data_IF_318762359980
#
_entry.id   IF_318762359980
#
_cell.length_a   1.000
_cell.length_b   1.000
_cell.length_c   1.000
_cell.angle_alpha   90.00
_cell.angle_beta   90.00
_cell.angle_gamma   90.00
#
_symmetry.space_group_name_H-M   'P 1'
#
loop_
_entity.id
_entity.type
_entity.pdbx_description
1 polymer ?
#
# COMPACT_ATOMS: atom_id res chain seq x y z
N UNK A 1 2.67 -3.42 1.46
CA UNK A 1 2.66 -3.41 0.09
C UNK A 1 1.58 -4.05 -0.17
N UNK A 2 0.35 -3.44 0.17
CA UNK A 2 -0.85 -3.49 -0.49
C UNK A 2 -0.78 -2.62 -1.68
N UNK A 3 -1.64 -2.75 -2.70
CA UNK A 3 -1.38 -1.83 -3.77
C UNK A 3 -2.00 -0.94 -3.18
N UNK A 4 -0.83 0.50 -3.57
CA UNK A 4 -0.86 1.63 -3.34
C UNK A 4 -2.45 1.84 -4.35
N UNK A 5 -3.53 1.84 -3.97
CA UNK A 5 -4.46 2.61 -4.90
C UNK A 5 -3.55 3.79 -5.24
N UNK A 6 -3.54 4.03 -6.55
CA UNK A 6 -3.20 5.56 -7.03
C UNK A 6 -4.42 6.27 -6.52
N UNK A 7 -3.19 7.54 -5.75
CA UNK A 7 -4.38 8.70 -5.04
C UNK A 7 -5.16 9.07 -6.06
N UNK A 8 -5.86 8.74 -6.71
CA UNK A 8 -6.40 8.92 -7.94
C UNK A 8 -8.43 9.07 -7.52
N UNK A 9 -8.62 8.37 -6.86
CA UNK A 9 -9.79 7.97 -6.19
C UNK A 9 -10.17 8.87 -4.81
N UNK A 10 -9.94 10.26 -5.15
CA UNK A 10 -10.81 11.15 -3.91
C UNK A 10 -12.11 11.53 -4.33
N UNK A 11 -13.04 10.64 -4.03
CA UNK A 11 -14.15 11.22 -4.21
C UNK A 11 -14.09 12.88 -4.43
N UNK A 12 -14.54 13.63 -5.68
CA UNK A 12 -14.87 14.91 -5.87
C UNK A 12 -16.51 15.18 -5.29
N UNK A 13 -16.61 16.67 -5.36
CA UNK A 13 -17.54 16.84 -4.72
C UNK A 13 -18.86 16.02 -5.04
N UNK A 14 -20.51 15.97 -4.96
CA UNK A 14 -21.21 15.09 -5.32
C UNK A 14 -22.13 16.53 -6.13
N UNK A 15 -22.19 16.39 -7.03
CA UNK A 15 -22.99 17.36 -7.82
C UNK A 15 -24.64 16.93 -7.03
N UNK A 16 -25.10 17.72 -6.28
CA UNK A 16 -26.31 17.66 -6.20
C UNK A 16 -27.00 18.24 -7.19
N UNK A 17 -27.97 17.46 -8.09
CA UNK A 17 -28.84 17.69 -9.30
C UNK A 17 -30.49 18.33 -8.31
N UNK A 18 -30.14 20.17 -9.09
CA UNK A 18 -31.48 20.38 -8.61
C UNK A 18 -30.60 21.75 -8.65
N UNK A 19 -32.07 23.12 -9.16
CA UNK A 19 -32.17 24.10 -9.41
C UNK A 19 -31.81 25.12 -8.10
N UNK A 20 -30.62 25.34 -7.49
CA UNK A 20 -30.07 26.13 -7.01
C UNK A 20 -28.28 25.83 -6.96
N UNK A 21 -27.92 27.34 -6.92
CA UNK A 21 -26.35 27.22 -6.95
C UNK A 21 -25.35 27.48 -5.31
N UNK A 22 -24.48 26.43 -5.17
CA UNK A 22 -24.10 26.26 -4.01
C UNK A 22 -23.83 25.29 -2.82
N UNK A 23 -23.86 24.10 -3.06
CA UNK A 23 -23.77 23.49 -1.50
C UNK A 23 -22.15 22.98 -1.71
N UNK A 24 -20.92 23.79 -0.70
CA UNK A 24 -19.53 23.73 -1.04
C UNK A 24 -19.55 22.32 0.25
N UNK A 25 -18.73 21.18 0.11
CA UNK A 25 -18.07 20.37 0.98
C UNK A 25 -16.91 21.17 1.60
N UNK A 26 -16.64 21.39 2.31
CA UNK A 26 -15.20 22.30 2.84
C UNK A 26 -14.48 22.43 2.39
N UNK A 27 -14.61 24.21 1.44
CA UNK A 27 -13.59 24.49 1.67
C UNK A 27 -13.82 25.97 2.20
N UNK A 28 -13.68 25.97 3.51
CA UNK A 28 -13.25 27.90 4.52
C UNK A 28 -12.24 28.33 3.44
N UNK A 29 -13.04 29.35 3.05
CA UNK A 29 -12.52 30.68 2.00
C UNK A 29 -12.09 31.60 3.73
N UNK A 30 -10.68 31.59 3.78
CA UNK A 30 -10.48 32.59 5.37
C UNK A 30 -11.07 34.44 4.80
N UNK A 31 -12.55 34.26 5.57
CA UNK A 31 -12.62 35.74 5.61
C UNK A 31 -12.82 35.99 7.03
N UNK A 32 -12.23 37.54 7.33
CA UNK A 32 -11.66 37.63 8.45
C UNK A 32 -13.02 37.83 9.50
N UNK A 33 -12.21 37.37 10.59
CA UNK A 33 -12.93 37.90 12.21
C UNK A 33 -14.13 36.40 12.93
N UNK A 34 -13.65 35.47 13.54
CA UNK A 34 -14.08 35.19 14.10
C UNK A 34 -12.82 33.90 14.99
N UNK A 35 -12.83 34.06 16.39
CA UNK A 35 -11.40 33.42 17.31
C UNK A 35 -11.16 31.90 16.62
N UNK A 36 -9.91 31.46 16.45
CA UNK A 36 -9.09 30.88 16.40
C UNK A 36 -9.68 29.64 17.68
N UNK A 37 -10.06 28.46 17.18
CA UNK A 37 -9.94 26.73 17.72
C UNK A 37 -9.46 26.55 17.28
N UNK A 38 -7.86 26.15 17.35
CA UNK A 38 -6.58 25.25 17.04
C UNK A 38 -7.29 24.55 16.78
N UNK A 39 -6.17 23.79 15.50
CA UNK A 39 -7.25 22.61 14.67
C UNK A 39 -6.13 22.02 15.90
N UNK A 40 -6.89 20.75 16.51
CA UNK A 40 -6.33 19.54 17.20
C UNK A 40 -5.83 18.51 16.62
N UNK A 41 -4.22 19.12 16.60
CA UNK A 41 -3.16 18.90 16.77
C UNK A 41 -2.75 17.06 17.31
N UNK A 42 -3.14 16.16 16.40
CA UNK A 42 -3.13 14.59 17.56
C UNK A 42 -1.13 14.73 17.50
N UNK A 43 -0.95 15.00 18.84
CA UNK A 43 0.51 15.00 18.84
C UNK A 43 1.18 13.25 18.59
N UNK A 44 2.73 13.79 17.87
CA UNK A 44 3.05 12.64 17.36
C UNK A 44 3.69 11.50 18.27
N UNK A 45 3.25 11.33 19.36
CA UNK A 45 2.98 10.38 20.66
C UNK A 45 2.88 9.24 19.89
N UNK A 46 1.42 8.88 19.02
CA UNK A 46 1.05 8.21 19.21
C UNK A 46 1.18 7.03 18.03
N UNK A 47 1.14 7.89 17.15
CA UNK A 47 2.50 6.95 15.88
C UNK A 47 3.37 6.57 16.36
N UNK A 48 4.32 7.06 16.91
CA UNK A 48 5.35 6.41 17.68
C UNK A 48 5.51 5.14 18.58
N UNK A 49 4.07 5.49 19.96
CA UNK A 49 3.62 4.18 20.63
C UNK A 49 4.03 3.06 19.81
N UNK A 50 3.00 2.81 18.26
CA UNK A 50 2.39 1.58 18.31
C UNK A 50 3.86 0.83 17.68
N UNK A 51 4.85 1.96 16.67
CA UNK A 51 6.16 0.89 16.81
C UNK A 51 6.70 0.44 18.29
N UNK A 52 6.53 0.89 19.10
CA UNK A 52 7.01 0.42 20.12
C UNK A 52 5.99 -0.28 20.76
N UNK A 53 4.87 -0.21 20.67
CA UNK A 53 3.60 -1.22 21.43
C UNK A 53 3.68 -2.90 20.72
N UNK A 54 4.81 -3.33 19.69
CA UNK A 54 4.84 -4.67 19.17
C UNK A 54 5.37 -5.88 20.02
N UNK A 55 5.41 -5.24 20.88
CA UNK A 55 6.50 -6.42 22.35
C UNK A 55 5.54 -6.22 23.15
N UNK A 56 4.11 -7.15 22.69
CA UNK A 56 3.43 -8.28 23.73
C UNK A 56 3.38 -9.17 23.20
N UNK A 57 4.27 -10.08 24.39
CA UNK A 57 3.99 -11.87 24.51
C UNK A 57 2.85 -11.86 24.61
N UNK A 58 2.35 -12.39 23.51
CA UNK A 58 0.77 -13.59 23.86
C UNK A 58 1.51 -14.53 24.10
N UNK A 59 0.94 -15.16 25.43
CA UNK A 59 1.34 -16.56 26.06
C UNK A 59 0.47 -17.55 25.52
N UNK A 60 0.99 -17.71 23.95
CA UNK A 60 0.56 -19.40 23.40
C UNK A 60 0.67 -20.34 23.82
N UNK A 61 0.22 -21.23 24.09
CA UNK A 61 0.72 -22.90 24.20
C UNK A 61 2.40 -23.39 23.52
N UNK A 62 3.40 -23.78 24.41
CA UNK A 62 4.49 -24.32 23.59
C UNK A 62 4.15 -24.94 22.34
N UNK A 63 4.81 -23.85 21.00
CA UNK A 63 4.71 -24.13 19.87
C UNK A 63 6.20 -24.31 19.50
N UNK A 64 6.90 -25.53 19.39
CA UNK A 64 7.61 -25.57 18.98
C UNK A 64 8.57 -24.79 17.71
N UNK A 65 9.42 -24.29 17.54
CA UNK A 65 9.92 -24.13 16.39
C UNK A 65 10.59 -25.23 15.65
N UNK A 66 10.01 -25.48 14.24
CA UNK A 66 10.77 -26.55 13.68
C UNK A 66 11.50 -25.39 12.70
N UNK A 67 12.43 -26.13 11.65
CA UNK A 67 13.53 -26.16 10.66
C UNK A 67 12.71 -24.75 9.70
N UNK A 68 12.95 -23.29 10.21
CA UNK A 68 12.94 -22.40 9.04
C UNK A 68 14.09 -22.76 7.95
N UNK A 69 14.41 -23.27 7.55
CA UNK A 69 15.35 -23.40 6.25
C UNK A 69 15.38 -22.71 5.16
N UNK A 70 16.01 -21.67 5.48
CA UNK A 70 16.39 -20.56 4.27
C UNK A 70 17.82 -21.00 3.82
N UNK A 71 17.95 -22.28 3.75
CA UNK A 71 19.49 -22.67 4.00
C UNK A 71 19.82 -23.60 2.49
N UNK A 72 20.77 -22.98 1.83
CA UNK A 72 21.44 -24.09 1.11
C UNK A 72 20.36 -23.99 -0.59
N UNK A 73 19.91 -23.46 -0.89
CA UNK A 73 19.67 -23.37 -2.13
C UNK A 73 18.48 -22.19 -2.51
N UNK A 74 18.42 -21.26 -3.48
CA UNK A 74 17.26 -20.93 -4.55
C UNK A 74 16.90 -22.05 -5.31
N UNK A 75 15.38 -22.56 -3.75
CA UNK A 75 14.27 -22.75 -4.74
C UNK A 75 14.94 -24.63 -4.61
N UNK A 76 15.94 -25.05 -4.08
CA UNK A 76 15.67 -26.75 -4.19
C UNK A 76 16.27 -27.09 -2.21
N UNK A 77 15.23 -27.53 -1.64
CA UNK A 77 14.89 -28.44 -0.47
C UNK A 77 15.01 -29.76 -1.06
N UNK A 78 16.29 -30.34 -0.92
CA UNK A 78 16.88 -31.90 -0.86
C UNK A 78 15.71 -32.76 -0.76
N UNK A 79 15.71 -33.91 -1.09
CA UNK A 79 15.05 -35.48 -0.84
C UNK A 79 15.03 -35.62 0.10
N UNK A 80 14.70 -35.22 1.37
CA UNK A 80 14.54 -35.97 2.35
C UNK A 80 14.05 -34.90 3.31
N UNK A 81 13.02 -34.47 4.05
CA UNK A 81 12.68 -34.83 5.29
C UNK A 81 10.71 -34.03 4.85
N UNK A 82 10.19 -34.75 6.26
CA UNK A 82 8.49 -35.00 6.72
C UNK A 82 8.50 -33.46 6.27
N UNK A 83 7.09 -33.28 5.24
CA UNK A 83 6.45 -31.51 5.14
C UNK A 83 7.54 -30.20 4.82
N UNK A 84 8.19 -29.64 4.57
CA UNK A 84 8.49 -28.29 4.53
C UNK A 84 7.20 -27.45 3.57
N UNK A 85 6.49 -26.81 4.01
CA UNK A 85 5.73 -25.94 3.77
C UNK A 85 6.00 -24.33 2.60
N UNK A 86 5.33 -24.99 1.42
CA UNK A 86 5.49 -23.59 0.46
C UNK A 86 4.72 -22.58 0.73
N UNK A 87 5.31 -21.29 0.51
CA UNK A 87 4.73 -20.21 0.35
C UNK A 87 5.06 -19.15 -0.94
N UNK A 88 3.76 -18.83 -1.03
CA UNK A 88 3.53 -17.20 -2.06
C UNK A 88 3.89 -16.43 -1.40
N UNK A 89 3.26 -16.06 -0.48
CA UNK A 89 3.05 -15.05 0.17
C UNK A 89 1.99 -14.65 0.57
N UNK A 90 1.47 -13.28 1.59
CA UNK A 90 0.30 -12.72 1.69
C UNK A 90 0.49 -11.48 0.55
N UNK A 91 -1.40 -11.25 0.42
CA UNK A 91 -1.87 -9.72 -0.25
C UNK A 91 -1.04 -8.58 -0.27
N UNK A 92 -1.03 -8.17 1.59
CA UNK A 92 -0.43 -6.90 1.45
C UNK A 92 1.16 -6.71 2.33
N UNK A 93 1.30 -7.93 2.81
CA UNK A 93 3.01 -7.95 3.93
C UNK A 93 3.65 -8.12 2.73
N UNK A 94 5.02 -7.33 2.84
CA UNK A 94 6.18 -6.94 2.12
C UNK A 94 7.04 -8.34 2.33
N UNK A 95 7.37 -8.91 1.46
CA UNK A 95 8.36 -9.86 1.52
C UNK A 95 9.75 -9.36 2.05
N UNK A 96 10.90 -9.98 2.81
CA UNK A 96 11.64 -10.06 3.37
C UNK A 96 12.74 -9.72 2.36
N UNK A 97 14.13 -9.53 2.14
CA UNK A 97 15.35 -9.83 1.38
C UNK A 97 15.33 -11.11 1.24
N UNK A 98 15.91 -11.57 -0.37
CA UNK A 98 16.23 -12.90 -0.15
C UNK A 98 17.36 -13.47 0.34
N UNK A 99 17.81 -15.05 0.44
CA UNK A 99 18.31 -15.18 1.39
C UNK A 99 19.74 -16.21 0.78
N UNK A 100 19.60 -15.73 -0.52
CA UNK A 100 21.02 -16.59 -1.46
C UNK A 100 21.10 -15.61 -2.74
N UNK A 101 22.26 -15.00 -2.84
CA UNK A 101 22.61 -14.12 -3.92
C UNK A 101 22.77 -14.68 -5.31
N UNK A 102 22.00 -14.11 -6.20
CA UNK A 102 22.11 -14.44 -7.70
C UNK A 102 20.20 -14.93 -7.61
N UNK A 103 19.55 -14.78 -6.41
CA UNK A 103 18.20 -15.38 -6.63
C UNK A 103 17.50 -14.30 -7.43
N UNK A 104 16.85 -14.39 -8.23
CA UNK A 104 15.29 -13.98 -9.27
C UNK A 104 14.08 -13.78 -8.37
N UNK A 105 13.42 -13.33 -7.93
CA UNK A 105 11.84 -14.02 -7.73
C UNK A 105 11.10 -12.74 -8.79
N UNK A 106 10.30 -12.98 -9.62
CA UNK A 106 9.20 -11.96 -9.78
C UNK A 106 7.45 -12.50 -9.51
N UNK A 107 6.75 -11.29 -9.32
CA UNK A 107 5.65 -11.50 -8.73
C UNK A 107 4.00 -10.47 -9.70
N UNK A 108 3.89 -11.08 -10.31
CA UNK A 108 2.69 -10.34 -11.23
C UNK A 108 1.11 -10.11 -10.21
N UNK A 109 0.89 -9.11 -9.84
CA UNK A 109 -0.32 -8.73 -9.15
C UNK A 109 -1.40 -8.32 -10.13
N UNK A 110 -2.41 -8.78 -10.49
CA UNK A 110 -4.10 -7.69 -10.59
C UNK A 110 -4.65 -7.66 -9.37
N UNK A 111 -4.74 -6.49 -9.59
CA UNK A 111 -6.49 -5.87 -8.85
C UNK A 111 -7.47 -5.53 -9.18
N UNK A 112 -8.82 -5.50 -8.87
CA UNK A 112 -9.95 -4.56 -9.52
C UNK A 112 -10.30 -3.77 -8.17
N UNK A 113 -10.44 -2.61 -8.40
CA UNK A 113 -10.67 -1.59 -7.55
C UNK A 113 -12.33 -1.59 -7.49
N UNK A 114 -13.14 -1.69 -6.77
CA UNK A 114 -14.49 -1.51 -6.52
C UNK A 114 -14.86 -0.41 -5.32
N UNK A 115 -14.78 0.88 -5.75
CA UNK A 115 -15.50 1.56 -4.27
C UNK A 115 -16.77 1.33 -4.16
N UNK A 116 -17.05 1.61 -2.88
CA UNK A 116 -18.15 0.96 -2.39
C UNK A 116 -18.68 1.83 -1.60
N UNK A 117 -18.25 3.08 -1.10
CA UNK A 117 -18.59 3.89 -0.14
C UNK A 117 -17.18 4.80 -0.06
N UNK A 118 -17.62 5.79 0.96
CA UNK A 118 -16.44 7.04 1.68
C UNK A 118 -16.65 7.24 2.65
N UNK A 119 -15.67 6.82 3.71
CA UNK A 119 -15.68 7.46 5.13
C UNK A 119 -15.36 8.66 5.42
N UNK A 120 -15.95 9.38 5.91
CA UNK A 120 -16.19 11.07 6.65
C UNK A 120 -14.69 10.92 7.27
N UNK A 121 -15.07 12.35 7.86
CA UNK A 121 -14.02 12.99 8.73
C UNK A 121 -14.49 12.13 10.23
N UNK A 122 -15.58 11.88 10.58
CA UNK A 122 -15.88 10.90 11.88
C UNK A 122 -15.76 9.40 11.74
N UNK A 123 -15.51 9.41 10.56
CA UNK A 123 -15.25 7.66 10.32
C UNK A 123 -17.27 7.26 10.13
N UNK A 124 -18.23 7.77 9.60
CA UNK A 124 -19.36 7.49 9.11
C UNK A 124 -19.39 7.40 7.70
N UNK A 125 -19.96 6.53 7.25
CA UNK A 125 -19.97 5.60 5.66
C UNK A 125 -21.09 7.29 5.02
N UNK A 126 -20.85 7.25 3.83
CA UNK A 126 -21.67 7.43 2.91
C UNK A 126 -21.53 6.74 1.39
N UNK A 127 -22.44 6.58 1.05
CA UNK A 127 -22.51 6.21 -0.50
C UNK A 127 -21.77 6.63 -2.01
N UNK A 128 -21.29 6.34 -2.31
CA UNK A 128 -20.85 6.66 -3.61
C UNK A 128 -21.54 6.14 -5.23
N UNK A 129 -22.44 7.16 -5.34
CA UNK A 129 -23.00 7.25 -6.62
C UNK A 129 -22.28 7.18 -7.76
N UNK A 130 -21.15 7.71 -8.44
CA UNK A 130 -20.19 7.76 -9.48
C UNK A 130 -18.91 7.05 -8.67
N UNK A 131 -19.26 5.91 -8.97
CA UNK A 131 -17.94 4.87 -8.60
C UNK A 131 -17.22 4.92 -9.99
N UNK A 132 -15.55 5.20 -9.36
CA UNK A 132 -14.43 5.02 -10.31
C UNK A 132 -14.06 3.95 -9.92
N UNK A 133 -14.29 3.05 -10.96
CA UNK A 133 -13.39 1.16 -11.03
C UNK A 133 -11.93 1.88 -11.51
N UNK A 134 -11.19 0.66 -11.31
CA UNK A 134 -9.96 0.90 -12.25
C UNK A 134 -9.38 -1.10 -12.40
N UNK A 135 -8.62 -1.14 -13.13
CA UNK A 135 -8.16 -2.38 -13.01
C UNK A 135 -6.60 -1.93 -13.28
N UNK A 136 -5.59 -2.90 -12.04
CA UNK A 136 -4.23 -2.40 -11.84
C UNK A 136 -3.89 -3.92 -11.90
N UNK A 137 -2.59 -3.40 -12.45
CA UNK A 137 -1.47 -4.51 -12.64
C UNK A 137 0.19 -4.04 -11.90
N UNK A 138 0.51 -4.60 -10.66
CA UNK A 138 2.01 -4.17 -10.22
C UNK A 138 2.78 -5.52 -10.78
N UNK A 139 3.88 -5.46 -10.51
CA UNK A 139 5.09 -6.45 -10.71
C UNK A 139 6.04 -6.52 -9.80
N UNK A 140 6.16 -6.78 -8.75
CA UNK A 140 7.22 -6.95 -7.65
C UNK A 140 8.25 -7.96 -8.36
N UNK A 141 9.70 -7.25 -9.15
CA UNK A 141 10.97 -7.66 -9.70
C UNK A 141 12.16 -7.42 -8.23
N UNK A 142 12.61 -8.51 -7.87
CA UNK A 142 13.27 -9.14 -6.53
C UNK A 142 14.47 -9.70 -7.41
N UNK A 143 15.66 -8.70 -6.96
CA UNK A 143 16.98 -9.72 -7.21
C UNK A 143 17.83 -9.80 -6.19
N UNK A 144 18.34 -10.66 -5.48
CA UNK A 144 19.42 -11.07 -4.35
C UNK A 144 21.03 -10.69 -4.98
N UNK A 145 21.50 -9.68 -4.41
CA UNK A 145 22.71 -8.98 -4.70
C UNK A 145 23.84 -9.69 -3.84
N UNK A 146 23.26 -9.79 -2.46
CA UNK A 146 23.94 -11.16 -1.35
C UNK A 146 23.29 -11.87 -1.02
N UNK A 147 23.54 -12.73 -0.02
CA UNK A 147 22.60 -13.49 0.93
C UNK A 147 21.46 -12.86 1.53
N UNK A 148 21.78 -11.43 1.62
CA UNK A 148 21.40 -10.48 2.70
C UNK A 148 20.50 -9.28 2.24
N UNK A 149 21.21 -8.83 1.05
CA UNK A 149 20.72 -7.88 0.02
C UNK A 149 20.24 -8.49 -0.97
N UNK A 150 19.18 -7.12 -1.09
CA UNK A 150 18.08 -7.53 -2.53
C UNK A 150 17.81 -6.12 -2.79
N UNK A 151 17.96 -5.77 -4.12
CA UNK A 151 17.10 -5.16 -4.58
C UNK A 151 15.56 -5.46 -5.31
N UNK A 152 14.52 -4.27 -5.43
CA UNK A 152 13.46 -4.53 -5.58
C UNK A 152 12.70 -3.04 -6.13
N UNK A 153 11.99 -3.42 -7.59
CA UNK A 153 11.49 -2.80 -8.03
C UNK A 153 10.19 -2.85 -8.52
N UNK A 154 9.05 -1.98 -8.15
CA UNK A 154 7.77 -2.22 -8.32
C UNK A 154 6.81 -1.52 -9.42
N UNK A 155 7.03 -1.22 -10.43
CA UNK A 155 6.43 -1.28 -11.36
C UNK A 155 4.62 -1.16 -11.54
N UNK A 156 3.65 -0.39 -11.96
CA UNK A 156 2.84 -0.13 -11.73
C UNK A 156 1.60 0.10 -13.21
N UNK A 157 0.84 -0.50 -13.28
CA UNK A 157 0.08 -0.09 -14.89
C UNK A 157 -1.19 0.11 -14.53
N UNK A 158 -2.14 0.47 -14.62
CA UNK A 158 -3.70 1.13 -14.57
C UNK A 158 -4.58 1.37 -15.56
N UNK A 159 -5.87 0.98 -15.51
CA UNK A 159 -7.04 1.68 -16.17
C UNK A 159 -8.33 1.77 -15.34
N UNK A 160 -8.17 2.91 -15.37
CA UNK A 160 -9.63 3.25 -14.63
C UNK A 160 -10.65 3.89 -15.65
N UNK A 161 -12.04 3.71 -15.17
CA UNK A 161 -13.34 4.36 -15.61
C UNK A 161 -14.07 4.56 -14.83
N UNK A 162 -15.22 5.04 -15.22
CA UNK A 162 -16.53 5.72 -14.11
C UNK A 162 -17.59 5.10 -15.12
N UNK A 163 -18.66 5.00 -14.07
CA UNK A 163 -20.16 3.98 -14.80
C UNK A 163 -20.82 5.94 -14.37
N UNK A 164 -21.93 6.08 -15.65
CA UNK A 164 -22.27 6.89 -16.17
C UNK A 164 -22.20 7.73 -16.96
N UNK A 165 -21.99 9.22 -16.96
CA UNK A 165 -21.54 10.11 -17.42
C UNK A 165 -20.14 10.25 -17.31
N UNK A 166 -19.44 9.46 -16.69
CA UNK A 166 -17.65 9.71 -16.43
C UNK A 166 -16.85 9.32 -17.23
N UNK A 167 -15.92 9.94 -17.34
CA UNK A 167 -14.57 9.95 -18.38
C UNK A 167 -13.94 8.49 -18.02
N UNK A 168 -12.95 7.52 -19.07
CA UNK A 168 -12.23 6.68 -18.56
C UNK A 168 -10.82 7.26 -18.64
N UNK A 169 -9.79 6.88 -18.65
CA UNK A 169 -8.63 6.76 -18.64
C UNK A 169 -8.26 7.07 -20.02
N UNK A 170 -7.14 8.01 -20.77
CA UNK A 170 -7.05 8.06 -21.95
C UNK A 170 -6.48 6.58 -22.37
N UNK A 171 -6.36 5.62 -22.01
CA UNK A 171 -5.75 4.78 -21.86
C UNK A 171 -4.75 3.99 -20.94
N UNK A 172 -3.52 2.89 -20.84
CA UNK A 172 -3.27 2.57 -19.82
C UNK A 172 -2.01 3.26 -18.91
N UNK A 173 -1.85 3.68 -18.22
CA UNK A 173 -1.50 4.53 -17.17
C UNK A 173 -0.39 3.52 -16.34
N UNK A 174 1.24 4.53 -16.24
CA UNK A 174 2.04 3.96 -15.57
C UNK A 174 1.97 4.77 -14.61
N UNK A 175 2.01 4.34 -13.14
CA UNK A 175 2.31 5.30 -12.27
C UNK A 175 4.03 5.24 -11.55
N UNK A 176 4.12 6.06 -10.67
CA UNK A 176 5.45 6.42 -10.00
C UNK A 176 6.00 5.10 -9.79
N UNK A 177 7.64 5.12 -9.89
CA UNK A 177 8.09 3.80 -10.18
C UNK A 177 8.95 3.19 -8.68
N UNK A 178 8.83 2.91 -7.93
CA UNK A 178 9.28 2.16 -6.65
C UNK A 178 10.83 1.81 -6.92
N UNK A 179 12.08 2.03 -6.15
CA UNK A 179 12.89 1.18 -6.53
C UNK A 179 13.42 1.07 -4.66
N UNK A 180 13.97 -0.36 -4.57
CA UNK A 180 14.00 -0.33 -2.86
C UNK A 180 14.85 -0.78 -3.05
N UNK A 181 16.26 -0.99 -1.83
CA UNK A 181 17.04 -1.76 -1.34
C UNK A 181 16.76 -2.54 -0.18
N UNK A 182 17.02 -3.20 0.17
CA UNK A 182 16.07 -4.35 0.85
C UNK A 182 17.67 -4.97 1.57
N UNK A 183 18.14 -5.16 3.06
CA UNK A 183 18.68 -5.43 4.07
C UNK A 183 18.43 -6.42 5.21
N UNK A 184 18.70 -7.70 5.20
CA UNK A 184 17.87 -8.41 6.27
C UNK A 184 19.09 -8.51 6.85
N UNK A 185 19.25 -7.87 8.01
CA UNK A 185 20.27 -7.87 9.44
C UNK A 185 20.19 -8.34 10.44
N UNK A 186 18.72 -9.32 10.55
CA UNK A 186 18.81 -10.42 11.22
C UNK A 186 18.06 -11.44 10.35
N UNK A 187 19.14 -12.92 10.86
CA UNK A 187 18.75 -14.07 10.21
C UNK A 187 17.36 -14.62 11.50
N UNK A 188 16.81 -15.36 11.13
CA UNK A 188 15.76 -16.55 11.73
C UNK A 188 16.72 -17.13 12.91
N UNK A 189 16.32 -17.36 14.03
CA UNK A 189 17.14 -18.30 14.62
C UNK A 189 15.52 -19.03 15.51
N UNK A 190 14.96 -20.25 14.86
CA UNK A 190 13.61 -20.76 15.36
C UNK A 190 14.08 -21.08 16.32
N UNK A 191 15.38 -22.19 16.87
CA UNK A 191 15.48 -22.91 18.10
C UNK A 191 15.31 -21.60 19.29
N UNK A 192 15.22 -20.46 18.68
CA UNK A 192 15.71 -19.16 20.09
C UNK A 192 14.63 -18.44 19.61
N UNK A 193 13.62 -18.74 19.48
CA UNK A 193 12.28 -17.38 18.75
C UNK A 193 12.99 -16.16 18.19
N UNK A 194 14.09 -16.41 17.16
CA UNK A 194 14.62 -15.23 16.65
C UNK A 194 13.64 -15.30 15.24
N UNK A 195 13.02 -13.98 15.34
CA UNK A 195 12.78 -13.70 14.15
C UNK A 195 13.51 -13.11 12.85
N UNK A 196 13.24 -12.91 11.19
CA UNK A 196 14.23 -12.24 10.65
C UNK A 196 13.21 -10.95 10.36
N UNK A 197 14.63 -10.28 10.56
CA UNK A 197 14.16 -9.03 10.24
C UNK A 197 14.92 -7.45 9.25
N UNK A 198 14.32 -7.08 8.01
CA UNK A 198 15.00 -6.71 7.38
C UNK A 198 14.62 -5.18 7.28
N UNK A 199 15.55 -4.24 6.88
CA UNK A 199 14.98 -2.75 6.11
C UNK A 199 14.87 -2.46 4.73
N UNK A 200 13.94 -1.86 4.65
CA UNK A 200 13.98 -1.12 3.31
C UNK A 200 14.17 0.17 2.85
N UNK A 201 14.96 0.77 1.90
CA UNK A 201 15.25 2.11 1.65
C UNK A 201 15.49 2.03 0.21
N UNK A 202 14.59 3.22 -0.22
CA UNK A 202 14.11 3.21 -1.45
C UNK A 202 13.69 4.95 -1.67
N UNK A 203 13.18 4.70 -3.16
CA UNK A 203 13.19 6.01 -3.70
C UNK A 203 11.97 5.61 -4.97
N UNK A 204 11.00 6.31 -4.97
CA UNK A 204 9.93 5.93 -5.84
C UNK A 204 9.66 7.17 -7.37
N UNK A 205 10.38 7.15 -7.84
CA UNK A 205 10.70 7.77 -8.83
C UNK A 205 9.17 8.17 -9.76
N UNK A 206 9.14 9.80 -10.41
CA UNK A 206 7.64 10.32 -10.19
C UNK A 206 7.95 10.09 -11.92
N UNK A 207 7.54 9.18 -12.25
CA UNK A 207 7.24 8.79 -13.38
C UNK A 207 5.81 8.45 -14.21
N UNK A 208 4.53 8.96 -13.33
CA UNK A 208 3.02 8.56 -13.76
C UNK A 208 2.86 10.23 -13.98
N UNK A 209 1.92 9.72 -14.73
CA UNK A 209 0.92 11.64 -15.43
C UNK A 209 0.76 12.65 -13.81
N UNK A 210 1.15 13.17 -13.98
CA UNK A 210 0.00 14.01 -12.61
C UNK A 210 0.05 15.46 -12.63
N UNK A 211 0.28 16.07 -13.92
CA UNK A 211 0.11 17.54 -14.39
C UNK A 211 -0.28 17.68 -16.08
N UNK A 212 -0.73 18.98 -16.57
CA UNK A 212 -1.56 19.15 -17.68
C UNK A 212 -2.24 17.49 -18.35
N UNK A 213 -3.12 17.11 -17.10
CA UNK A 213 -3.58 16.11 -17.61
C UNK A 213 -5.08 16.80 -18.51
N UNK A 214 -5.07 15.52 -19.60
CA UNK A 214 -6.62 16.02 -20.51
C UNK A 214 -7.71 15.36 -19.63
N UNK A 215 -7.19 14.45 -19.01
CA UNK A 215 -8.91 13.89 -18.18
C UNK A 215 -8.31 13.60 -16.50
N UNK A 216 -9.70 13.75 -15.32
CA UNK A 216 -8.81 14.03 -14.43
C UNK A 216 -8.15 12.14 -13.71
N UNK A 217 -8.88 11.10 -14.58
CA UNK A 217 -8.27 10.18 -14.38
C UNK A 217 -6.93 9.82 -14.67
N UNK A 218 -6.65 10.31 -15.48
CA UNK A 218 -5.04 10.15 -15.82
C UNK A 218 -3.85 10.45 -14.79
N UNK A 219 -4.86 10.83 -13.77
CA UNK A 219 -3.63 11.27 -12.71
C UNK A 219 -3.02 10.01 -11.88
N UNK A 220 -1.70 9.57 -12.44
CA UNK A 220 -1.24 8.36 -11.65
C UNK A 220 -0.48 8.29 -10.92
N UNK A 221 0.36 9.76 -10.78
CA UNK A 221 1.60 10.05 -10.67
C UNK A 221 1.59 10.95 -9.26
N UNK A 222 2.72 11.50 -8.35
CA UNK A 222 2.92 12.31 -7.75
C UNK A 222 3.59 13.56 -8.24
N UNK A 223 4.49 13.27 -9.29
CA UNK A 223 4.93 14.14 -9.54
C UNK A 223 6.51 14.77 -8.82
N UNK A 224 6.53 13.69 -8.02
CA UNK A 224 7.81 14.14 -6.49
C UNK A 224 8.33 13.22 -6.52
N UNK A 225 9.62 13.06 -6.54
CA UNK A 225 10.62 12.18 -5.92
C UNK A 225 10.40 11.23 -4.09
N UNK A 226 9.80 9.97 -3.92
CA UNK A 226 8.99 9.68 -2.93
C UNK A 226 9.92 8.98 -1.93
N UNK A 227 10.78 9.38 -0.91
CA UNK A 227 11.46 8.58 -0.21
C UNK A 227 10.70 7.25 0.78
N UNK A 228 11.54 6.25 0.73
CA UNK A 228 10.58 5.25 1.32
C UNK A 228 11.55 4.52 2.33
N UNK A 229 11.27 3.76 3.35
CA UNK A 229 11.37 3.16 4.06
C UNK A 229 10.61 2.54 4.65
N UNK A 230 10.84 0.77 5.03
CA UNK A 230 10.11 -0.26 5.68
C UNK A 230 11.46 -0.73 6.65
N UNK A 231 10.54 -1.31 7.55
CA UNK A 231 10.51 -2.69 8.82
C UNK A 231 9.88 -3.35 8.46
N UNK A 232 10.15 -4.54 8.37
CA UNK A 232 9.51 -5.95 8.26
C UNK A 232 10.28 -7.05 9.36
N UNK A 233 9.35 -7.53 9.90
CA UNK A 233 9.57 -8.68 10.86
C UNK A 233 8.89 -10.34 9.85
N UNK A 234 9.35 -11.43 10.51
CA UNK A 234 8.96 -12.63 9.54
C UNK A 234 9.60 -13.70 10.53
N UNK A 235 8.50 -14.55 11.33
CA UNK A 235 8.51 -15.53 12.34
C UNK A 235 7.83 -16.71 11.47
N UNK A 236 8.43 -18.09 11.48
CA UNK A 236 7.63 -18.80 11.18
C UNK A 236 7.40 -20.02 12.55
N UNK A 237 6.32 -20.52 12.53
CA UNK A 237 5.87 -21.38 13.76
C UNK A 237 5.73 -22.70 13.47
N UNK A 238 5.98 -23.67 13.90
CA UNK A 238 5.41 -25.37 14.14
C UNK A 238 4.14 -25.56 15.00
N UNK A 239 2.64 -25.34 14.63
CA UNK A 239 1.87 -25.77 15.61
C UNK A 239 1.32 -27.06 15.20
N UNK A 240 0.96 -27.40 16.69
CA UNK A 240 0.33 -28.67 16.69
C UNK A 240 -0.55 -29.37 15.85
N UNK A 241 0.00 -30.68 15.09
CA UNK A 241 -0.14 -31.46 14.07
C UNK A 241 0.56 -31.30 12.72
N UNK A 242 2.12 -30.47 13.24
CA UNK A 242 2.90 -30.53 11.99
C UNK A 242 2.54 -29.25 10.99
N UNK A 243 1.59 -28.23 11.24
CA UNK A 243 1.22 -27.42 10.26
C UNK A 243 2.25 -26.42 11.09
N UNK A 244 2.51 -25.44 9.78
CA UNK A 244 3.44 -24.38 9.78
C UNK A 244 2.61 -23.08 9.97
N UNK A 245 2.69 -21.83 10.67
CA UNK A 245 2.14 -20.65 10.68
C UNK A 245 3.04 -19.67 10.77
N UNK A 246 3.28 -18.82 9.44
CA UNK A 246 3.93 -17.75 9.27
C UNK A 246 3.35 -16.53 9.83
N UNK A 247 4.24 -15.73 10.51
CA UNK A 247 3.76 -14.23 10.89
C UNK A 247 4.80 -13.22 10.34
N UNK A 248 4.07 -12.30 9.68
CA UNK A 248 4.83 -11.42 9.50
C UNK A 248 4.55 -9.75 9.65
N UNK A 249 5.14 -9.28 10.38
CA UNK A 249 4.68 -7.82 10.81
C UNK A 249 5.99 -6.78 9.83
N UNK A 250 4.58 -5.12 9.57
CA UNK A 250 5.67 -3.92 8.74
C UNK A 250 4.88 -3.10 9.18
N UNK A 251 5.80 -1.81 8.83
CA UNK A 251 5.78 -0.57 9.41
C UNK A 251 6.48 -0.11 7.84
N UNK A 252 5.89 1.33 7.26
CA UNK A 252 6.37 1.50 6.31
C UNK A 252 6.26 3.16 6.65
N UNK A 253 6.81 3.98 5.80
CA UNK A 253 6.82 5.11 5.78
C UNK A 253 7.34 6.27 4.49
N UNK A 254 7.32 6.94 4.38
CA UNK A 254 7.08 7.49 3.13
C UNK A 254 7.29 9.29 3.06
N UNK A 255 8.04 9.90 2.04
CA UNK A 255 8.08 11.15 2.09
C UNK A 255 8.53 12.12 0.94
N UNK A 256 7.66 12.87 0.14
CA UNK A 256 8.52 13.51 -0.75
C UNK A 256 9.54 14.15 -0.62
N UNK A 257 10.53 13.80 -1.11
CA UNK A 257 11.71 15.08 -1.31
C UNK A 257 11.73 16.28 -2.05
N UNK A 258 10.81 16.41 -2.90
CA UNK A 258 10.64 17.49 -3.36
C UNK A 258 9.24 17.99 -3.77
N UNK A 259 8.66 18.68 -4.40
CA UNK A 259 7.66 19.79 -4.64
C UNK A 259 7.10 19.41 -6.21
N UNK A 260 6.24 18.47 -6.53
CA UNK A 260 5.31 18.94 -7.61
C UNK A 260 5.05 20.18 -8.71
N UNK A 261 5.56 20.27 -9.69
CA UNK A 261 5.75 21.45 -10.19
C UNK A 261 4.07 21.27 -11.54
N UNK A 262 3.33 21.52 -10.98
CA UNK A 262 1.63 21.89 -11.34
C UNK A 262 1.40 22.78 -12.33
N UNK A 263 0.54 22.58 -13.09
CA UNK A 263 0.36 23.13 -14.31
C UNK A 263 -1.49 22.59 -14.97
N UNK A 264 -3.01 22.75 -14.86
CA UNK A 264 -3.55 23.08 -15.42
C UNK A 264 -3.97 22.29 -14.33
N UNK A 265 -5.17 21.19 -15.24
CA UNK A 265 -5.63 20.08 -14.48
C UNK A 265 -4.14 18.78 -13.97
N UNK A 266 -4.61 18.34 -12.70
CA UNK A 266 -3.39 17.43 -11.70
C UNK A 266 -4.00 16.55 -10.91
N UNK A 267 -3.56 15.71 -10.94
CA UNK A 267 -4.03 14.65 -10.05
C UNK A 267 -3.46 15.21 -8.22
N UNK A 268 -3.75 16.59 -8.01
CA UNK A 268 -3.86 17.32 -7.04
C UNK A 268 -5.64 18.13 -6.70
N UNK A 269 -6.17 17.64 -8.37
CA UNK A 269 -7.38 18.08 -8.36
C UNK A 269 -7.08 20.17 -8.49
N UNK A 270 -6.65 20.31 -9.36
CA UNK A 270 -6.23 21.57 -9.71
C UNK A 270 -7.18 21.61 -10.86
N UNK A 271 -7.29 22.92 -11.80
CA UNK A 271 -8.38 22.95 -12.64
C UNK A 271 -7.62 23.43 -14.18
N UNK A 272 -7.85 23.79 -15.41
CA UNK A 272 -7.36 24.06 -16.42
C UNK A 272 -7.07 25.70 -15.88
N UNK A 273 -5.80 26.12 -16.43
CA UNK A 273 -5.58 27.57 -16.20
C UNK A 273 -4.60 27.71 -14.76
N UNK A 274 -4.47 26.85 -13.72
CA UNK A 274 -3.83 26.82 -12.56
C UNK A 274 -2.49 26.63 -12.95
N UNK A 275 -1.85 27.60 -11.85
CA UNK A 275 -0.05 27.01 -12.34
C UNK A 275 0.19 27.18 -10.95
N UNK A 276 0.91 26.26 -9.96
CA UNK A 276 1.97 26.65 -8.61
C UNK A 276 2.82 25.13 -8.51
N UNK A 277 2.43 24.97 -7.29
CA UNK A 277 3.18 23.44 -6.95
C UNK A 277 2.53 22.81 -5.94
N UNK A 278 2.53 21.51 -5.77
CA UNK A 278 2.09 21.20 -4.43
C UNK A 278 3.24 20.28 -3.82
N UNK A 279 2.40 19.78 -2.28
CA UNK A 279 3.98 19.51 -1.61
C UNK A 279 2.72 18.39 -0.94
N UNK A 280 3.12 17.19 -1.25
CA UNK A 280 2.28 16.09 -1.18
C UNK A 280 2.98 15.53 0.90
N UNK A 281 1.50 15.28 1.27
CA UNK A 281 2.13 14.87 2.67
C UNK A 281 3.00 13.48 3.14
N UNK A 282 3.60 12.95 4.30
CA UNK A 282 4.22 12.03 4.59
C UNK A 282 3.27 11.45 4.90
N UNK A 283 3.25 9.61 4.35
CA UNK A 283 2.04 8.68 4.56
C UNK A 283 2.98 7.47 4.60
N UNK A 284 2.20 6.87 5.24
CA UNK A 284 2.92 5.35 5.81
C UNK A 284 1.55 4.32 6.04
N UNK A 285 1.97 2.65 6.13
CA UNK A 285 1.76 1.72 6.54
C UNK A 285 1.66 0.54 7.47
N UNK A 286 1.15 0.41 8.41
CA UNK A 286 1.73 -0.21 9.12
C UNK A 286 0.75 -1.62 9.43
N UNK A 287 1.55 -3.34 9.81
CA UNK A 287 0.61 -4.03 9.80
C UNK A 287 0.94 -5.32 10.26
N UNK A 288 0.02 -6.60 10.37
CA UNK A 288 0.63 -8.03 10.27
C UNK A 288 0.13 -8.94 9.33
N UNK A 289 0.44 -9.86 9.01
CA UNK A 289 -0.08 -11.54 8.43
C UNK A 289 0.32 -12.69 8.81
N UNK A 290 -0.83 -13.04 8.89
CA UNK A 290 -1.10 -14.50 9.90
C UNK A 290 -0.99 -15.63 8.04
N UNK A 291 0.12 -17.01 8.25
CA UNK A 291 -0.36 -17.10 7.03
C UNK A 291 0.14 -19.13 7.12
N UNK A 292 -1.42 -19.62 7.49
CA UNK A 292 -1.15 -20.71 8.01
C UNK A 292 -1.20 -22.07 6.82
N UNK A 293 -0.36 -22.80 7.03
CA UNK A 293 0.32 -23.78 5.85
C UNK A 293 -1.03 -24.85 6.40
N UNK A 294 -1.91 -25.25 5.62
CA UNK A 294 -2.78 -26.60 5.84
C UNK A 294 -2.22 -28.07 5.18
N UNK A 295 -1.37 -27.95 3.99
CA UNK A 295 -0.43 -28.62 3.81
C UNK A 295 0.52 -28.35 3.34
N UNK A 296 1.76 -28.61 2.58
CA UNK A 296 2.66 -28.27 1.39
C UNK A 296 2.23 -27.27 0.63
N UNK A 297 1.15 -27.64 0.10
CA UNK A 297 0.63 -26.93 -1.40
C UNK A 297 -0.47 -25.85 -0.80
N UNK A 298 -1.47 -25.69 0.29
CA UNK A 298 -2.35 -24.83 0.11
C UNK A 298 -1.90 -24.20 1.50
N UNK A 299 -2.26 -22.56 1.47
CA UNK A 299 -1.93 -21.76 2.35
C UNK A 299 -3.14 -21.18 2.77
N UNK A 300 -3.48 -20.58 3.78
CA UNK A 300 -4.61 -19.27 4.03
C UNK A 300 -4.01 -18.41 4.76
N UNK A 301 -4.07 -17.21 4.22
CA UNK A 301 -3.66 -16.26 4.34
C UNK A 301 -4.71 -15.24 4.86
N UNK A 302 -3.74 -14.31 6.39
CA UNK A 302 -4.88 -12.76 6.35
C UNK A 302 -4.34 -11.60 6.96
N UNK A 303 -4.02 -10.80 6.40
CA UNK A 303 -3.40 -9.48 6.40
C UNK A 303 -4.67 -8.57 7.33
N UNK A 304 -3.77 -7.88 8.12
CA UNK A 304 -4.53 -6.38 8.68
C UNK A 304 -3.57 -5.40 8.98
N UNK A 305 -4.52 -4.45 8.42
CA UNK A 305 -3.10 -2.98 8.19
C UNK A 305 -3.87 -1.52 8.41
N UNK A 306 -3.46 -1.02 8.54
CA UNK A 306 -3.44 0.31 8.88
C UNK A 306 -2.64 1.62 8.11
N UNK A 307 -3.21 1.94 7.12
CA UNK A 307 -2.61 3.25 6.36
C UNK A 307 -3.06 4.56 7.22
N UNK A 308 -1.97 5.87 7.24
CA UNK A 308 -2.34 7.13 7.13
C UNK A 308 -1.66 7.85 6.65
N UNK A 309 -2.19 9.24 6.33
CA UNK A 309 -1.75 10.43 5.50
C UNK A 309 -1.73 11.53 6.24
N UNK A 310 -0.40 12.03 5.31
CA UNK A 310 -0.82 13.84 5.79
C UNK A 310 -1.80 14.67 4.86
N UNK A 311 -2.23 15.56 5.12
CA UNK A 311 -2.87 16.76 3.86
C UNK A 311 -1.52 17.21 2.52
N UNK A 312 -2.10 16.91 1.79
CA UNK A 312 -1.40 17.94 0.87
C UNK A 312 -1.27 19.57 0.69
N UNK A 313 -0.64 19.70 0.55
CA UNK A 313 -0.75 21.73 0.49
C UNK A 313 -0.32 22.08 -1.08
N UNK A 314 -1.61 22.59 -1.44
CA UNK A 314 -1.59 22.94 -3.01
C UNK A 314 -0.88 24.63 -3.05
N UNK A 315 -0.33 25.16 -3.46
CA UNK A 315 0.24 26.80 -3.30
C UNK A 315 -0.05 27.21 -5.17
N UNK A 316 -1.03 28.32 -5.50
CA UNK A 316 -0.86 28.59 -7.10
C UNK A 316 -1.87 30.24 -7.11
N UNK A 317 -1.73 30.34 -8.34
CA UNK A 317 -3.26 31.01 -9.08
C UNK A 317 -3.96 29.92 -9.93
N UNK A 318 -5.17 30.46 -9.60
CA UNK A 318 -6.56 29.90 -10.51
C UNK A 318 -6.08 30.65 -12.13
N UNK A 319 -7.13 30.05 -13.11
CA UNK A 319 -7.31 30.37 -14.55
C UNK A 319 -7.51 31.75 -14.18
N UNK A 320 -7.92 33.22 -13.09
CA UNK A 320 -8.46 34.02 -13.20
C UNK A 320 -6.84 34.84 -12.34
N UNK A 321 -6.17 34.57 -12.43
CA UNK A 321 -4.70 35.17 -11.72
C UNK A 321 -4.63 35.19 -10.14
N UNK A 322 -5.80 34.78 -9.19
CA UNK A 322 -5.89 34.95 -8.33
C UNK A 322 -4.99 33.54 -7.44
N UNK A 323 -4.30 33.91 -6.14
CA UNK A 323 -3.55 33.03 -5.32
C UNK A 323 -4.56 32.18 -4.87
N UNK A 324 -4.17 30.91 -4.31
CA UNK A 324 -4.95 29.87 -3.91
C UNK A 324 -4.08 29.21 -3.01
N UNK A 325 -4.62 29.12 -1.96
CA UNK A 325 -3.53 27.37 -0.87
C UNK A 325 -4.53 26.60 -0.72
N UNK A 326 -4.47 25.60 -1.15
CA UNK A 326 -5.52 24.31 -0.97
C UNK A 326 -4.44 23.33 0.16
N UNK A 327 -5.56 23.34 1.43
CA UNK A 327 -4.50 22.30 2.22
C UNK A 327 -5.72 20.96 2.38
N UNK A 328 -5.44 19.90 1.98
CA UNK A 328 -5.73 18.48 2.31
C UNK A 328 -6.03 18.06 3.56
N UNK A 329 -6.70 17.33 4.29
CA UNK A 329 -7.03 17.07 5.15
C UNK A 329 -6.42 15.33 5.49
N UNK A 330 -5.66 15.48 6.57
CA UNK A 330 -5.31 13.61 6.95
C UNK A 330 -6.30 12.54 6.39
N UNK A 331 -6.15 11.51 6.43
CA UNK A 331 -6.61 10.43 6.30
C UNK A 331 -6.11 9.53 7.14
N UNK A 332 -6.89 8.41 7.03
CA UNK A 332 -6.24 6.95 6.88
C UNK A 332 -7.48 5.94 7.43
N UNK A 333 -7.12 4.73 6.67
CA UNK A 333 -8.03 3.32 6.49
C UNK A 333 -7.09 2.00 7.52
N UNK A 334 -8.38 1.19 8.12
CA UNK A 334 -7.99 -0.32 8.41
C UNK A 334 -8.42 -1.17 7.52
N UNK A 335 -7.90 -2.25 6.67
CA UNK A 335 -7.86 -2.70 5.98
C UNK A 335 -7.76 -4.25 6.30
N UNK A 336 -8.70 -5.12 5.25
CA UNK A 336 -8.24 -6.62 5.76
C UNK A 336 -8.08 -7.21 4.71
N UNK A 337 -7.08 -8.72 4.27
CA UNK A 337 -7.05 -8.92 3.15
C UNK A 337 -7.25 -10.51 3.15
N UNK A 338 -8.47 -11.07 3.54
CA UNK A 338 -7.99 -12.87 3.30
C UNK A 338 -7.62 -13.19 2.36
N UNK A 339 -6.82 -14.32 1.85
CA UNK A 339 -6.67 -15.05 0.63
C UNK A 339 -6.23 -16.41 1.16
N UNK A 340 -6.25 -17.26 -0.36
CA UNK A 340 -6.28 -18.20 -0.40
C UNK A 340 -4.70 -18.73 -1.53
N UNK A 341 -3.28 -19.52 -1.25
CA UNK A 341 -2.39 -19.73 -1.75
C UNK A 341 -2.42 -21.32 -2.56
N UNK A 342 -1.92 -21.60 -3.16
CA UNK A 342 -2.01 -22.71 -4.25
C UNK A 342 -0.75 -23.07 -4.46
N UNK A 343 0.54 -24.20 -4.15
CA UNK A 343 2.11 -24.32 -4.80
C UNK A 343 1.64 -25.16 -4.91
N UNK A 344 2.30 -25.57 -6.44
CA UNK A 344 2.40 -26.58 -7.19
C UNK A 344 4.44 -27.07 -6.78
N UNK A 345 4.84 -25.89 -6.72
CA UNK A 345 6.34 -26.22 -6.44
C UNK A 345 7.35 -25.42 -5.60
N UNK A 346 7.98 -25.88 -5.00
CA UNK A 346 8.97 -24.36 -3.60
C UNK A 346 9.22 -23.31 -4.86
N UNK A 347 9.03 -23.27 -6.27
CA UNK A 347 9.50 -22.05 -6.91
C UNK A 347 8.04 -21.49 -7.43
N UNK A 348 6.91 -21.93 -7.33
CA UNK A 348 5.78 -21.28 -8.44
C UNK A 348 4.58 -21.63 -7.42
N UNK A 349 3.46 -20.51 -7.02
CA UNK A 349 2.64 -20.35 -6.74
C UNK A 349 1.59 -19.49 -7.10
N UNK A 350 0.32 -19.54 -6.89
CA UNK A 350 -0.78 -18.13 -6.58
C UNK A 350 -1.01 -18.23 -6.00
N UNK A 351 -1.71 -16.80 -5.56
CA UNK A 351 -2.09 -16.72 -4.41
C UNK A 351 -3.73 -15.70 -4.62
N UNK A 352 -4.91 -15.79 -4.29
CA UNK A 352 -5.98 -15.23 -4.64
C UNK A 352 -6.43 -14.81 -3.60
N UNK A 353 -6.64 -13.39 -3.62
CA UNK A 353 -8.33 -13.11 -2.24
C UNK A 353 -8.53 -11.20 -2.45
N UNK A 354 -9.33 -10.80 -1.52
CA UNK A 354 -9.89 -9.57 -1.57
C UNK A 354 -9.10 -8.92 -0.45
N UNK A 355 -9.11 -7.38 -0.89
CA UNK A 355 -8.66 -6.62 0.13
C UNK A 355 -9.55 -5.61 0.36
N UNK A 356 -10.52 -5.70 1.60
CA UNK A 356 -11.47 -4.54 2.06
C UNK A 356 -10.87 -3.62 2.75
N UNK A 357 -11.65 -2.24 2.48
CA UNK A 357 -11.10 -1.17 3.57
C UNK A 357 -12.57 -1.01 4.38
N UNK A 358 -12.34 -0.94 5.44
CA UNK A 358 -13.94 -1.49 6.50
C UNK A 358 -14.21 -0.59 7.52
N UNK A 359 -12.93 0.48 7.96
CA UNK A 359 -13.14 1.47 8.75
C UNK A 359 -11.92 2.69 8.20
N UNK A 360 -11.99 3.70 9.08
CA UNK A 360 -11.37 4.78 8.53
C UNK A 360 -11.77 6.18 8.71
N UNK A 361 -11.06 7.01 8.10
CA UNK A 361 -11.24 8.77 8.02
C UNK A 361 -11.11 9.42 6.62
N UNK A 362 -11.92 10.21 6.31
CA UNK A 362 -11.58 11.02 5.19
C UNK A 362 -10.91 9.72 4.03
N UNK A 363 -11.26 8.86 3.44
CA UNK A 363 -10.83 7.78 2.55
C UNK A 363 -11.97 7.12 2.01
N UNK A 364 -11.55 6.15 0.87
CA UNK A 364 -12.46 5.68 -0.17
C UNK A 364 -12.71 4.25 0.90
N UNK A 365 -14.19 3.87 0.54
CA UNK A 365 -14.29 2.28 1.20
C UNK A 365 -14.34 1.30 -0.18
N UNK A 366 -13.17 0.61 0.11
CA UNK A 366 -13.21 -0.16 -1.16
C UNK A 366 -12.72 -1.94 -1.07
N UNK A 367 -13.49 -2.29 -1.91
CA UNK A 367 -13.15 -3.51 -1.84
C UNK A 367 -12.22 -3.82 -3.29
N UNK A 368 -11.57 -5.17 -2.87
CA UNK A 368 -10.05 -5.00 -4.11
C UNK A 368 -10.14 -6.60 -3.95
N UNK A 369 -10.52 -7.31 -4.99
CA UNK A 369 -10.00 -8.93 -5.35
C UNK A 369 -8.80 -8.97 -6.12
N UNK A 370 -7.85 -9.45 -5.84
CA UNK A 370 -6.41 -9.48 -6.17
C UNK A 370 -6.48 -10.99 -6.52
N UNK A 371 -5.44 -11.25 -7.39
CA UNK A 371 -4.65 -12.53 -7.92
C UNK A 371 -3.36 -11.91 -8.10
N UNK A 372 -2.21 -12.94 -7.56
CA UNK A 372 -0.49 -12.87 -8.22
C UNK A 372 -0.50 -14.22 -8.39
N UNK A 373 0.44 -14.35 -9.42
CA UNK A 373 1.25 -15.44 -9.39
C UNK A 373 2.99 -15.04 -8.80
N UNK A 374 3.62 -16.58 -8.18
CA UNK A 374 4.72 -16.21 -7.78
C UNK A 374 5.39 -16.88 -7.95
N UNK A 375 7.14 -16.49 -8.83
CA UNK A 375 8.07 -17.34 -9.41
C UNK A 375 9.16 -17.04 -8.90
N UNK A 376 10.21 -17.77 -8.23
CA UNK A 376 11.41 -17.49 -7.91
C UNK A 376 12.59 -18.75 -8.75
N UNK A 377 13.79 -18.13 -9.39
CA UNK A 377 14.77 -18.32 -10.35
C UNK A 377 16.19 -18.67 -9.70
#
# INVERSE_FOLDING_TARGET
>A
MAATMSPTIRARAVRCAGRRPRCNAATLQAGTGYPYHAASYIPVTESILFVALSVLVLSVAPARAENTGNGTAAGSQGQRETYSQWYTGSLVSPSGALTKAGVFAWEPYVAYSQPVGYLGSTGGSMPVHDRAHAVSSFTLYKYSLTNSVSLQMTPDISYGWRRGHGGTTSGLKMGDLPVDVMWRYLDADPRRFIPALSLFVGVAFPSGDYTRLGRDEDGVGTGTYTFRLALTEQSTYTLPGHHELRLRMWGTFRRALTQAHIADTSSYGTTAGFRGLAHPGMYGESGFSLEYGMNQKWVIAMDLARDWANGVVVRGHDAQGRYQTLTGQASGDWLVAPAVEYNWSPRFGVIAGVTAIFAGHNTGQVISPQVAFNSVF
#
